data_IF_820825276327
#
_entry.id   IF_820825276327
#
_cell.length_a   1.000
_cell.length_b   1.000
_cell.length_c   1.000
_cell.angle_alpha   90.00
_cell.angle_beta   90.00
_cell.angle_gamma   90.00
#
_symmetry.space_group_name_H-M   'P 1'
#
loop_
_entity.id
_entity.type
_entity.pdbx_description
1 polymer ?
#
# COMPACT_ATOMS: atom_id res chain seq x y z
N UNK A 1 -9.42 14.39 15.16
CA UNK A 1 -9.31 14.04 13.72
C UNK A 1 -8.20 14.39 12.71
N UNK A 2 -8.60 15.49 12.02
CA UNK A 2 -7.37 16.59 11.18
C UNK A 2 -5.98 16.80 11.36
N UNK A 3 -6.35 16.70 12.81
CA UNK A 3 -4.53 17.32 13.25
C UNK A 3 -4.08 15.93 13.83
N UNK A 4 -4.23 14.62 13.49
CA UNK A 4 -3.76 13.36 14.10
C UNK A 4 -2.81 13.16 12.88
N UNK A 5 -1.48 13.22 13.60
CA UNK A 5 0.21 13.27 12.59
C UNK A 5 0.16 11.84 11.81
N UNK A 6 -0.24 10.54 12.52
CA UNK A 6 -0.18 9.04 11.75
C UNK A 6 -1.11 9.18 10.33
N UNK A 7 -2.50 9.99 10.31
CA UNK A 7 -3.09 10.29 9.14
C UNK A 7 -1.88 11.16 8.18
N UNK A 8 -1.61 12.14 8.38
CA UNK A 8 -0.60 12.73 7.61
C UNK A 8 0.62 12.27 7.17
N UNK A 9 1.68 11.40 7.83
CA UNK A 9 2.56 10.95 7.58
C UNK A 9 2.19 9.58 7.23
N UNK A 10 1.23 8.31 7.07
CA UNK A 10 0.90 8.20 5.78
C UNK A 10 0.46 8.56 4.83
N UNK A 11 -0.08 9.75 4.56
CA UNK A 11 -0.51 10.27 3.47
C UNK A 11 0.81 10.52 2.80
N UNK A 12 1.26 11.31 3.51
CA UNK A 12 2.87 11.77 2.91
C UNK A 12 3.52 10.65 2.38
N UNK A 13 3.58 9.32 2.74
CA UNK A 13 3.80 8.20 2.14
C UNK A 13 3.61 8.15 0.05
N UNK A 14 2.77 8.54 0.13
CA UNK A 14 2.36 8.84 -1.40
C UNK A 14 3.54 9.08 -2.29
N UNK A 15 4.32 9.84 -2.06
CA UNK A 15 5.49 10.91 -2.45
C UNK A 15 6.80 9.41 -2.31
N UNK A 16 6.26 8.37 -1.83
CA UNK A 16 7.25 7.12 -2.38
C UNK A 16 7.21 6.52 -3.97
N UNK A 17 5.43 6.91 -3.78
CA UNK A 17 4.86 6.29 -5.27
C UNK A 17 5.99 5.91 -6.64
N UNK A 18 6.15 7.65 -7.14
CA UNK A 18 6.90 7.46 -8.24
C UNK A 18 8.14 7.26 -7.89
N UNK A 19 8.77 6.78 -6.98
CA UNK A 19 10.38 6.11 -6.75
C UNK A 19 10.34 4.90 -6.89
N UNK A 20 9.43 3.99 -6.70
CA UNK A 20 9.07 2.78 -7.05
C UNK A 20 8.33 2.58 -7.89
N UNK A 21 7.71 3.36 -8.70
CA UNK A 21 7.29 2.74 -10.34
C UNK A 21 8.45 2.90 -11.31
N UNK A 22 9.45 4.26 -10.95
CA UNK A 22 10.63 3.91 -11.82
C UNK A 22 11.35 3.14 -11.77
N UNK A 23 11.84 2.10 -10.37
CA UNK A 23 12.17 0.97 -10.05
C UNK A 23 11.41 -0.19 -10.68
N UNK A 24 10.51 -0.21 -11.00
CA UNK A 24 9.62 -1.44 -11.21
C UNK A 24 9.76 -1.18 -13.08
N UNK A 25 9.64 0.23 -13.68
CA UNK A 25 10.29 0.33 -15.20
C UNK A 25 11.26 0.39 -15.47
N UNK A 26 12.74 0.23 -14.46
CA UNK A 26 13.68 -0.14 -14.81
C UNK A 26 13.88 -1.57 -14.60
N UNK A 27 13.34 -2.59 -13.59
CA UNK A 27 13.08 -3.87 -13.16
C UNK A 27 12.73 -4.45 -14.81
N UNK A 28 11.82 -3.57 -15.49
CA UNK A 28 10.45 -4.73 -16.49
C UNK A 28 11.93 -4.35 -17.72
N UNK A 29 12.61 -3.31 -17.59
CA UNK A 29 13.43 -3.08 -19.05
C UNK A 29 14.72 -4.09 -19.04
N UNK A 30 15.32 -5.14 -17.91
CA UNK A 30 16.32 -6.03 -17.68
C UNK A 30 16.17 -7.56 -18.46
N UNK A 31 16.72 -7.35 -19.28
CA UNK A 31 16.65 -8.98 -20.08
C UNK A 31 15.35 -8.89 -21.51
N UNK A 32 15.28 -9.66 -22.20
CA UNK A 32 14.39 -9.93 -23.20
C UNK A 32 12.89 -10.49 -22.38
N UNK A 33 11.70 -10.10 -22.78
CA UNK A 33 10.67 -10.49 -22.33
C UNK A 33 10.70 -11.96 -22.45
N UNK A 34 9.80 -12.75 -21.65
CA UNK A 34 9.57 -13.77 -21.59
C UNK A 34 8.58 -14.19 -22.94
N UNK A 35 8.61 -15.16 -23.78
CA UNK A 35 8.05 -15.30 -25.27
C UNK A 35 6.56 -16.04 -24.45
N UNK A 36 5.60 -15.67 -23.74
CA UNK A 36 4.47 -15.98 -22.79
C UNK A 36 4.42 -14.60 -22.13
N UNK A 37 3.89 -13.81 -22.60
CA UNK A 37 4.01 -12.17 -21.72
C UNK A 37 2.71 -12.21 -20.56
N UNK A 38 1.55 -13.54 -20.75
CA UNK A 38 1.13 -13.61 -20.17
C UNK A 38 1.67 -14.28 -18.57
N UNK A 39 2.47 -15.02 -19.06
CA UNK A 39 3.21 -15.07 -17.50
C UNK A 39 4.06 -14.17 -16.70
N UNK A 40 4.64 -13.55 -17.11
CA UNK A 40 5.17 -12.17 -16.46
C UNK A 40 3.99 -11.21 -15.55
N UNK A 41 2.89 -11.09 -16.30
CA UNK A 41 1.70 -10.35 -15.80
C UNK A 41 1.06 -11.21 -14.68
N UNK A 42 1.03 -12.92 -14.79
CA UNK A 42 0.25 -13.36 -13.96
C UNK A 42 1.52 -13.16 -12.54
N UNK A 43 2.71 -13.18 -12.92
CA UNK A 43 4.13 -13.17 -11.87
C UNK A 43 3.99 -11.95 -10.85
N UNK A 44 3.47 -10.81 -11.55
CA UNK A 44 3.52 -9.27 -11.40
C UNK A 44 2.41 -9.32 -10.47
N UNK A 45 1.28 -9.67 -10.88
CA UNK A 45 -0.40 -9.47 -10.31
C UNK A 45 0.08 -10.60 -8.96
N UNK A 46 0.90 -12.13 -8.88
CA UNK A 46 0.80 -12.38 -7.87
C UNK A 46 1.48 -11.65 -6.62
N UNK A 47 2.56 -11.76 -7.09
CA UNK A 47 3.73 -10.99 -6.19
C UNK A 47 3.29 -9.62 -5.57
N UNK A 48 2.69 -8.64 -6.48
CA UNK A 48 2.57 -6.93 -6.60
C UNK A 48 1.26 -6.28 -6.04
N UNK A 49 0.13 -7.37 -6.56
CA UNK A 49 -1.23 -7.10 -6.18
C UNK A 49 -2.07 -7.65 -5.11
N UNK A 50 -1.74 -9.14 -5.29
CA UNK A 50 -2.30 -10.15 -4.35
C UNK A 50 -2.05 -9.83 -2.99
N UNK A 51 -1.12 -9.57 -1.95
CA UNK A 51 -0.68 -9.51 -1.17
C UNK A 51 -1.44 -8.19 -0.51
N UNK A 52 -1.15 -6.65 -1.13
CA UNK A 52 -1.31 -5.67 -0.64
C UNK A 52 -3.14 -5.82 -1.13
N UNK A 53 -3.52 -6.29 -1.88
CA UNK A 53 -5.20 -6.56 -1.64
C UNK A 53 -5.82 -7.49 -0.90
N UNK A 54 -5.46 -8.30 -0.68
CA UNK A 54 -5.40 -9.45 0.23
C UNK A 54 -5.77 -8.85 1.66
N UNK A 55 -4.23 -8.07 2.32
CA UNK A 55 -4.40 -7.49 3.39
C UNK A 55 -5.72 -6.36 3.40
N UNK A 56 -5.73 -5.20 2.24
CA UNK A 56 -6.45 -4.30 2.14
C UNK A 56 -8.22 -4.67 2.76
N UNK A 57 -7.95 -5.52 2.18
CA UNK A 57 -9.78 -6.12 1.57
C UNK A 57 -10.36 -6.93 3.13
N UNK A 58 -9.61 -7.70 3.70
CA UNK A 58 -9.37 -8.88 5.12
C UNK A 58 -8.95 -7.85 6.57
N UNK A 59 -8.12 -7.82 6.43
CA UNK A 59 -7.58 -6.61 7.83
C UNK A 59 -6.53 -5.39 7.41
N UNK A 60 -7.34 -4.26 6.88
CA UNK A 60 -6.68 -3.10 6.75
C UNK A 60 -4.95 -2.86 7.78
N UNK A 61 -4.39 -2.53 7.18
CA UNK A 61 -3.22 -2.13 7.74
C UNK A 61 -3.87 -1.33 8.92
N UNK A 62 -2.99 -0.99 10.11
CA UNK A 62 -3.03 -0.34 11.14
C UNK A 62 -2.04 0.50 10.98
N UNK A 63 -2.88 2.09 10.73
CA UNK A 63 -1.84 3.03 10.98
C UNK A 63 -1.45 3.61 11.62
N UNK A 64 -1.30 3.02 13.09
CA UNK A 64 -0.87 3.43 14.13
C UNK A 64 0.52 2.39 13.93
N UNK A 65 0.85 1.80 13.00
CA UNK A 65 1.99 1.36 12.44
C UNK A 65 2.87 2.55 11.06
N UNK A 66 3.88 2.56 11.96
CA UNK A 66 4.84 2.77 10.98
C UNK A 66 6.26 2.24 10.54
N UNK A 67 6.24 2.17 9.32
CA UNK A 67 7.85 0.90 9.18
C UNK A 67 8.08 -0.02 9.52
N UNK A 68 8.68 -0.26 10.63
CA UNK A 68 8.84 -1.53 11.42
C UNK A 68 8.38 -1.23 12.87
N UNK A 69 7.48 -0.42 13.50
CA UNK A 69 6.94 -0.10 14.60
C UNK A 69 5.76 -0.08 14.90
N UNK A 70 5.28 -0.44 15.73
CA UNK A 70 3.18 -0.20 15.99
C UNK A 70 3.52 0.42 17.25
N UNK A 71 2.82 1.18 17.50
CA UNK A 71 1.94 0.96 18.65
C UNK A 71 0.86 0.49 19.41
N UNK A 72 0.96 0.12 20.71
CA UNK A 72 0.25 -1.08 21.51
C UNK A 72 -0.99 -0.64 21.39
N UNK A 73 -2.07 -1.53 20.71
CA UNK A 73 -3.63 -1.01 20.84
C UNK A 73 -3.82 -0.70 22.68
N UNK A 74 -3.44 -1.01 23.62
CA UNK A 74 -3.54 -0.78 24.89
C UNK A 74 -3.19 1.05 25.19
N UNK A 75 -2.28 1.55 23.89
CA UNK A 75 -1.90 3.02 23.86
C UNK A 75 -2.40 3.75 23.35
N UNK A 76 -3.63 2.82 22.67
CA UNK A 76 -4.32 3.95 21.70
C UNK A 76 -5.22 5.00 22.63
N UNK A 77 -5.71 5.99 21.93
CA UNK A 77 -6.66 6.85 22.88
C UNK A 77 -7.89 6.62 21.99
N UNK A 78 -9.51 7.12 22.77
CA UNK A 78 -10.71 6.89 22.24
C UNK A 78 -10.60 7.33 20.86
N UNK A 79 -10.07 8.58 20.52
CA UNK A 79 -9.76 9.45 19.36
C UNK A 79 -9.35 8.47 18.59
N UNK A 80 -8.31 7.74 18.34
CA UNK A 80 -7.54 7.04 17.53
C UNK A 80 -8.30 5.86 17.37
N UNK A 81 -9.08 5.09 18.39
CA UNK A 81 -10.19 3.81 18.14
C UNK A 81 -11.03 4.46 17.13
N UNK A 82 -11.65 5.55 17.44
CA UNK A 82 -12.56 5.87 16.32
C UNK A 82 -12.29 5.86 15.44
N UNK A 83 -11.15 6.48 15.10
CA UNK A 83 -9.74 6.59 13.51
C UNK A 83 -9.79 5.31 13.46
N UNK A 84 -9.46 4.26 13.58
CA UNK A 84 -9.59 2.67 13.21
C UNK A 84 -10.89 2.30 12.64
N UNK A 85 -12.58 2.77 13.57
CA UNK A 85 -13.85 2.39 13.08
C UNK A 85 -14.15 2.54 11.85
N UNK A 86 -13.22 3.61 11.32
CA UNK A 86 -13.61 4.05 10.06
C UNK A 86 -12.97 3.23 8.49
N UNK A 87 -11.61 3.12 9.13
CA UNK A 87 -11.29 1.63 7.97
C UNK A 87 -11.98 1.42 8.25
N UNK A 88 -12.86 0.80 8.91
CA UNK A 88 -13.73 -0.46 8.93
C UNK A 88 -15.17 -0.54 7.63
N UNK A 89 -15.66 0.66 7.51
CA UNK A 89 -16.39 1.32 6.55
C UNK A 89 -16.56 0.65 5.19
N UNK A 90 -17.75 0.58 4.59
CA UNK A 90 -17.60 0.06 3.31
C UNK A 90 -17.04 0.73 2.22
N UNK A 91 -16.73 2.09 2.43
CA UNK A 91 -16.35 3.17 1.49
C UNK A 91 -13.99 2.67 1.76
N UNK A 92 -13.72 1.73 2.77
CA UNK A 92 -12.83 1.46 2.70
C UNK A 92 -12.48 0.38 1.43
N UNK A 93 -13.34 -0.47 1.66
CA UNK A 93 -13.34 -1.46 0.33
C UNK A 93 -13.78 -0.95 -1.21
N UNK A 94 -14.15 -0.01 -1.33
CA UNK A 94 -14.38 0.95 -2.51
C UNK A 94 -12.75 1.78 -3.27
N UNK A 95 -12.51 1.99 -1.78
CA UNK A 95 -10.83 2.62 -1.83
C UNK A 95 -9.99 1.29 -2.14
N UNK A 96 -10.03 0.23 -1.69
CA UNK A 96 -9.54 -1.09 -1.79
C UNK A 96 -9.34 -1.44 -3.66
N UNK A 97 -10.80 -1.48 -3.81
CA UNK A 97 -10.80 -1.62 -5.47
C UNK A 97 -10.21 -0.68 -6.60
N UNK A 98 -10.47 0.82 -6.26
CA UNK A 98 -10.07 1.73 -6.65
C UNK A 98 -8.67 1.93 -7.04
N UNK A 99 -7.69 1.32 -5.73
CA UNK A 99 -6.11 1.41 -5.66
C UNK A 99 -5.59 0.58 -6.43
N UNK A 100 -6.49 -0.76 -6.71
CA UNK A 100 -6.13 -2.11 -7.43
C UNK A 100 -5.85 -1.28 -8.91
N UNK A 101 -7.34 -0.67 -9.26
CA UNK A 101 -7.67 -0.46 -10.20
C UNK A 101 -6.36 0.34 -10.93
N UNK A 102 -6.40 1.21 -10.24
CA UNK A 102 -5.32 2.41 -10.48
C UNK A 102 -3.85 1.99 -10.58
N UNK A 103 -3.25 1.36 -9.79
CA UNK A 103 -2.21 0.45 -10.13
C UNK A 103 -2.14 -0.13 -11.29
N UNK A 104 -3.00 -0.47 -11.86
CA UNK A 104 -3.13 -1.87 -13.05
C UNK A 104 -3.29 -0.74 -14.12
N UNK A 105 -3.18 0.36 -14.59
CA UNK A 105 -3.79 1.03 -15.27
C UNK A 105 -2.29 2.14 -15.51
N UNK A 106 -1.42 2.06 -13.84
CA UNK A 106 -0.07 2.54 -13.94
C UNK A 106 0.83 1.44 -14.19
N UNK A 107 0.03 0.66 -14.09
CA UNK A 107 1.60 -0.91 -14.45
C UNK A 107 1.17 -0.70 -16.33
N UNK A 108 0.31 -0.97 -16.42
CA UNK A 108 0.45 -1.11 -18.03
C UNK A 108 1.37 -0.15 -18.90
N UNK A 109 0.91 0.85 -18.86
CA UNK A 109 2.03 1.65 -19.42
C UNK A 109 3.68 1.57 -19.04
N UNK A 110 3.93 1.66 -18.14
CA UNK A 110 5.14 1.18 -17.58
C UNK A 110 5.73 -0.26 -17.82
N UNK A 111 5.19 -1.56 -18.37
CA UNK A 111 5.03 -2.18 -18.84
C UNK A 111 5.68 -2.62 -20.40
N UNK A 112 4.58 -1.86 -20.78
CA UNK A 112 4.69 -1.69 -22.63
C UNK A 112 6.04 -0.44 -22.85
N UNK A 113 6.14 0.57 -22.05
CA UNK A 113 7.65 1.56 -22.15
C UNK A 113 8.34 0.90 -21.84
N UNK A 114 8.62 0.05 -21.21
CA UNK A 114 9.80 -0.58 -20.37
C UNK A 114 11.40 -0.47 -21.38
N UNK A 115 11.25 -0.75 -22.50
CA UNK A 115 12.42 -0.66 -23.34
C UNK A 115 12.93 0.63 -23.27
N UNK A 116 12.26 2.12 -23.14
CA UNK A 116 12.84 3.10 -22.91
C UNK A 116 13.84 3.56 -21.70
N UNK A 117 13.63 2.73 -20.57
CA UNK A 117 14.74 2.33 -19.30
C UNK A 117 15.90 1.63 -19.68
N UNK A 118 15.77 1.06 -20.84
CA UNK A 118 17.12 0.25 -21.12
C UNK A 118 18.27 0.73 -21.24
N UNK A 119 18.71 2.07 -21.62
CA UNK A 119 20.28 2.43 -21.30
C UNK A 119 20.47 2.85 -19.62
N UNK A 120 19.70 2.62 -18.94
CA UNK A 120 19.55 2.25 -16.97
C UNK A 120 20.04 1.25 -16.90
N UNK A 121 18.91 0.11 -17.46
CA UNK A 121 18.78 -0.96 -17.47
C UNK A 121 20.03 -2.16 -17.79
N UNK A 122 20.80 -1.48 -18.73
CA UNK A 122 21.87 -1.97 -19.17
C UNK A 122 23.31 -2.41 -18.22
N UNK A 123 23.22 -1.32 -17.00
CA UNK A 123 24.23 -1.59 -15.84
C UNK A 123 23.64 -3.20 -15.23
N UNK A 124 22.77 -3.27 -15.16
CA UNK A 124 22.36 -4.98 -14.63
C UNK A 124 22.35 -5.93 -15.51
N UNK A 125 22.36 -7.42 -14.48
CA UNK A 125 22.74 -8.35 -15.15
C UNK A 125 20.96 -8.33 -15.98
N UNK A 126 21.63 -8.88 -17.25
CA UNK A 126 20.90 -8.87 -18.14
C UNK A 126 19.69 -10.23 -18.88
N UNK A 127 19.44 -10.71 -16.59
CA UNK A 127 18.75 -11.72 -16.27
C UNK A 127 17.29 -11.71 -16.49
N UNK A 128 16.33 -11.92 -17.09
CA UNK A 128 14.95 -11.90 -16.90
C UNK A 128 14.64 -12.05 -15.74
N UNK A 129 14.43 -13.25 -15.43
CA UNK A 129 13.94 -13.17 -13.78
C UNK A 129 14.24 -12.29 -12.97
N UNK A 130 15.36 -11.69 -12.91
CA UNK A 130 16.12 -10.73 -11.85
C UNK A 130 15.08 -9.30 -11.89
N UNK A 131 14.79 -9.26 -13.17
CA UNK A 131 14.04 -7.81 -13.47
C UNK A 131 13.02 -8.00 -13.55
N UNK A 132 12.08 -8.99 -13.52
CA UNK A 132 10.75 -9.88 -12.48
C UNK A 132 10.73 -8.92 -11.47
N UNK A 133 11.43 -10.09 -10.66
CA UNK A 133 11.61 -10.02 -9.19
C UNK A 133 12.19 -8.34 -8.79
N UNK A 134 12.99 -7.32 -9.19
CA UNK A 134 12.90 -5.97 -8.79
C UNK A 134 11.97 -5.10 -9.03
N UNK A 135 11.17 -5.74 -10.19
CA UNK A 135 9.69 -4.74 -10.97
C UNK A 135 8.77 -5.24 -9.51
N UNK A 136 8.74 -6.92 -9.36
CA UNK A 136 7.32 -7.50 -8.21
C UNK A 136 7.55 -6.69 -7.21
N UNK A 137 9.10 -6.43 -6.39
CA UNK A 137 8.92 -5.70 -5.08
C UNK A 137 8.60 -4.36 -5.40
N UNK A 138 9.08 -3.56 -6.15
CA UNK A 138 8.90 -2.32 -6.49
C UNK A 138 7.42 -1.69 -6.71
N UNK A 139 6.88 -2.76 -7.62
CA UNK A 139 5.42 -2.44 -7.86
C UNK A 139 4.32 -2.65 -6.64
N UNK A 140 4.95 -3.54 -5.38
CA UNK A 140 4.09 -4.36 -4.08
C UNK A 140 4.59 -2.98 -3.18
N UNK A 141 5.92 -2.63 -3.34
CA UNK A 141 5.66 -1.44 -2.78
C UNK A 141 4.89 -0.61 -3.07
N UNK A 142 4.96 -0.23 -4.43
CA UNK A 142 3.94 1.00 -5.25
C UNK A 142 2.50 0.75 -4.42
N UNK A 143 2.13 -0.52 -4.80
CA UNK A 143 0.72 -0.95 -4.16
C UNK A 143 0.58 -0.19 -2.85
N UNK A 144 1.36 -0.95 -1.87
CA UNK A 144 1.20 -0.30 -0.83
C UNK A 144 1.09 1.19 -0.45
N UNK A 145 2.15 2.41 -0.83
CA UNK A 145 2.08 3.40 -0.65
C UNK A 145 1.41 4.30 -1.49
N UNK A 146 0.53 3.29 -2.41
CA UNK A 146 -0.90 4.03 -2.81
C UNK A 146 -2.23 3.73 -2.10
N UNK A 147 -1.97 2.10 -1.63
CA UNK A 147 -3.32 2.15 -1.11
C UNK A 147 -3.57 2.57 0.32
N UNK A 148 -2.51 2.35 0.91
CA UNK A 148 -2.59 3.26 2.41
C UNK A 148 -2.96 4.26 2.52
N UNK A 149 -2.13 5.40 2.15
CA UNK A 149 -2.60 6.62 1.55
C UNK A 149 -3.77 6.98 1.30
N UNK A 150 -4.55 6.07 0.49
CA UNK A 150 -5.81 6.41 -0.44
C UNK A 150 -6.97 6.19 0.77
N UNK A 151 -6.51 5.04 1.50
CA UNK A 151 -7.55 4.20 2.68
C UNK A 151 -7.31 5.78 3.79
N UNK A 152 -6.53 6.26 4.12
CA UNK A 152 -6.53 7.94 4.53
C UNK A 152 -7.26 8.41 4.11
N UNK A 153 -7.22 8.65 3.20
CA UNK A 153 -7.79 10.16 2.20
C UNK A 153 -8.86 9.89 2.56
N UNK A 154 -9.98 8.45 2.38
CA UNK A 154 -11.00 7.62 2.79
C UNK A 154 -11.74 8.17 4.15
N UNK A 155 -10.46 8.50 5.26
CA UNK A 155 -10.93 8.55 6.62
C UNK A 155 -11.00 10.32 6.42
N UNK A 156 -9.86 11.40 6.36
CA UNK A 156 -9.95 12.40 6.36
C UNK A 156 -11.00 12.93 5.91
N UNK A 157 -11.53 12.55 4.31
CA UNK A 157 -12.55 13.00 3.71
C UNK A 157 -14.10 12.63 4.44
N UNK A 158 -13.92 12.15 5.62
CA UNK A 158 -15.06 12.23 6.72
C UNK A 158 -15.73 13.35 7.08
N UNK A 159 -17.17 13.23 6.82
CA UNK A 159 -17.42 14.56 7.52
C UNK A 159 -17.91 14.48 8.85
N UNK A 160 -17.94 15.94 9.34
CA UNK A 160 -18.06 16.05 10.92
C UNK A 160 -19.28 15.01 11.80
N UNK A 161 -20.28 15.34 11.08
CA UNK A 161 -21.47 14.56 11.19
C UNK A 161 -21.20 13.25 11.24
N UNK A 162 -20.74 12.67 10.43
CA UNK A 162 -20.14 11.14 10.45
C UNK A 162 -19.44 11.18 11.58
N UNK A 163 -18.64 11.85 11.60
CA UNK A 163 -17.47 11.23 12.80
C UNK A 163 -17.81 11.72 13.83
N UNK A 164 -18.94 12.75 14.14
CA UNK A 164 -19.70 12.86 15.49
C UNK A 164 -20.41 11.32 15.44
N UNK A 165 -20.96 11.06 15.37
CA UNK A 165 -21.67 9.63 15.20
C UNK A 165 -20.91 8.28 15.65
N UNK A 166 -19.75 8.43 15.12
CA UNK A 166 -18.60 7.12 14.95
C UNK A 166 -18.48 6.94 16.61
N UNK A 167 -18.55 5.41 16.52
CA UNK A 167 -18.31 4.77 18.19
C UNK A 167 -16.63 4.54 17.92
N UNK A 168 -15.68 4.76 18.93
CA UNK A 168 -14.73 3.65 19.49
C UNK A 168 -14.39 2.49 19.15
N UNK A 169 -13.51 2.04 18.44
CA UNK A 169 -13.23 0.68 18.44
C UNK A 169 -12.95 -0.08 19.86
N UNK A 170 -13.74 -1.28 20.02
CA UNK A 170 -13.19 -2.26 21.23
C UNK A 170 -11.95 -2.74 20.94
N UNK A 171 -10.65 -2.52 21.98
CA UNK A 171 -9.29 -2.38 21.77
C UNK A 171 -8.85 -3.61 21.79
N UNK A 172 -10.07 -5.12 22.21
CA UNK A 172 -9.25 -6.19 21.64
C UNK A 172 -10.11 -7.00 20.73
N UNK A 173 -10.72 -6.51 19.88
CA UNK A 173 -10.91 -6.38 18.36
C UNK A 173 -9.66 -5.96 17.76
N UNK A 174 -8.80 -5.56 18.07
CA UNK A 174 -8.23 -4.78 16.91
C UNK A 174 -6.98 -5.94 16.42
N UNK A 175 -6.51 -7.01 16.81
CA UNK A 175 -5.64 -8.38 16.57
C UNK A 175 -6.48 -8.75 15.33
N UNK A 176 -7.27 -8.81 15.69
CA UNK A 176 -8.94 -9.39 14.64
C UNK A 176 -9.32 -8.65 13.81
N UNK A 177 -9.01 -7.94 13.17
CA UNK A 177 -9.63 -6.58 12.57
C UNK A 177 -8.77 -6.12 11.34
N UNK A 178 -7.26 -5.92 11.97
CA UNK A 178 -6.38 -5.28 11.36
C UNK A 178 -5.04 -5.57 11.59
N UNK A 179 -4.49 -5.63 10.33
CA UNK A 179 -2.93 -6.22 10.10
C UNK A 179 -2.03 -5.33 11.44
N UNK A 180 -1.50 -5.81 12.00
CA UNK A 180 -0.36 -4.32 12.70
C UNK A 180 1.28 -5.15 12.79
N UNK A 181 1.84 -4.24 11.83
CA UNK A 181 2.82 -4.94 10.99
C UNK A 181 3.91 -3.82 12.27
N UNK A 182 5.17 -4.84 12.44
CA UNK A 182 6.38 -3.91 13.31
C UNK A 182 5.92 -4.64 14.64
N UNK A 183 7.41 -4.29 15.27
CA UNK A 183 7.75 -4.25 16.67
C UNK A 183 6.23 -3.42 17.64
N UNK A 184 6.05 -3.91 18.47
CA UNK A 184 5.05 -3.45 19.58
C UNK A 184 5.90 -2.64 20.45
N UNK A 185 5.47 -1.17 20.39
CA UNK A 185 5.91 0.05 21.26
C UNK A 185 4.82 0.68 22.25
N UNK A 186 5.60 1.17 23.48
CA UNK A 186 4.17 2.14 24.17
C UNK A 186 4.73 3.63 23.61
N UNK A 187 5.04 3.90 22.89
CA UNK A 187 5.11 5.42 22.21
C UNK A 187 6.10 4.77 21.19
N UNK A 188 5.48 5.96 19.71
CA UNK A 188 6.44 5.96 18.61
C UNK A 188 7.24 7.40 18.63
N UNK A 189 5.82 8.68 18.50
CA UNK A 189 6.03 9.86 18.61
C UNK A 189 5.31 11.01 20.33
#
# INVERSE_FOLDING_TARGET
MKSEPFLWIHLAGLAALPIFLQIAWIGLAVGDPLPFLWLEWLFLGAIAIAPVFWMQWTKPFDIFSLLLVALKPSQLTPEQLKILSLFQRPRHRLLTLLGVVLLILIAWPIYNFAPLAAAVAAYLPQWRLLGLVIAAIALLLSHLFLQVPLSVLGVLATKESDWTATEALVIERIPELFTIFGLKVNKII
#
